data_IF_704462358048
#
_entry.id   IF_704462358048
#
_cell.length_a   1.000
_cell.length_b   1.000
_cell.length_c   1.000
_cell.angle_alpha   90.00
_cell.angle_beta   90.00
_cell.angle_gamma   90.00
#
_symmetry.space_group_name_H-M   'P 1'
#
loop_
_entity.id
_entity.type
_entity.pdbx_description
1 polymer ?
#
# COMPACT_ATOMS: atom_id res chain seq x y z
N UNK A 1 -6.93 -2.05 -7.44
CA UNK A 1 -6.03 -1.28 -6.70
C UNK A 1 -5.04 -1.90 -5.70
N UNK A 2 -5.20 -3.22 -5.93
CA UNK A 2 -4.38 -4.10 -5.14
C UNK A 2 -2.86 -4.03 -5.08
N UNK A 3 -2.48 -4.28 -7.00
CA UNK A 3 -1.31 -3.93 -7.38
C UNK A 3 -0.65 -2.76 -6.96
N UNK A 4 -1.19 -1.58 -6.65
CA UNK A 4 -1.23 -0.47 -6.27
C UNK A 4 -0.12 -0.27 -5.00
N UNK A 5 -0.60 -0.88 -4.33
CA UNK A 5 -0.59 -1.30 -2.52
C UNK A 5 0.85 -2.08 -3.12
N UNK A 6 0.66 -2.66 -3.81
CA UNK A 6 2.11 -3.92 -3.91
C UNK A 6 3.16 -3.35 -4.35
N UNK A 7 3.10 -2.22 -5.51
CA UNK A 7 3.92 -1.16 -6.54
C UNK A 7 4.38 -0.27 -5.61
N UNK A 8 3.81 0.38 -4.28
CA UNK A 8 4.35 1.10 -2.97
C UNK A 8 5.46 0.44 -2.47
N UNK A 9 5.08 -0.67 -1.96
CA UNK A 9 5.67 -1.96 -1.19
C UNK A 9 7.19 -2.05 -1.66
N UNK A 10 6.90 -2.46 -2.91
CA UNK A 10 8.21 -2.57 -3.75
C UNK A 10 8.95 -1.00 -4.07
N UNK A 11 8.18 -0.43 -4.15
CA UNK A 11 8.84 1.03 -4.23
C UNK A 11 9.81 1.78 -3.75
N UNK A 12 8.88 1.27 -1.93
CA UNK A 12 9.24 2.03 -0.33
C UNK A 12 10.64 1.54 -0.74
N UNK A 13 11.27 0.62 -0.90
CA UNK A 13 12.80 0.00 -0.55
C UNK A 13 13.65 1.12 -1.83
N UNK A 14 13.17 1.24 -3.06
CA UNK A 14 13.93 2.22 -3.91
C UNK A 14 13.59 3.51 -3.77
N UNK A 15 12.74 3.99 -2.85
CA UNK A 15 12.48 5.58 -2.93
C UNK A 15 13.12 6.10 -1.82
N UNK A 16 13.02 7.44 -1.43
CA UNK A 16 13.93 7.76 -0.48
C UNK A 16 13.44 7.87 0.70
N UNK A 17 13.67 8.36 1.80
CA UNK A 17 14.13 7.83 3.30
C UNK A 17 12.35 8.14 4.29
N UNK A 18 12.44 10.08 3.27
CA UNK A 18 11.31 10.33 3.90
C UNK A 18 9.95 9.68 3.17
N UNK A 19 10.00 9.35 1.70
CA UNK A 19 8.94 8.65 1.04
C UNK A 19 8.75 7.48 1.86
N UNK A 20 9.86 6.44 2.45
CA UNK A 20 9.60 5.05 3.04
C UNK A 20 9.16 5.26 4.23
N UNK A 21 9.26 6.58 5.21
CA UNK A 21 8.20 6.23 6.02
C UNK A 21 7.31 6.90 5.88
N UNK A 22 6.67 7.50 5.04
CA UNK A 22 5.22 8.06 4.55
C UNK A 22 4.50 6.45 4.05
N UNK A 23 5.06 5.90 3.29
CA UNK A 23 4.25 4.61 2.55
C UNK A 23 4.48 3.32 3.91
N UNK A 24 5.34 3.86 4.86
CA UNK A 24 5.34 2.87 6.02
C UNK A 24 4.15 3.06 7.18
N UNK A 25 4.33 4.22 6.70
CA UNK A 25 2.88 4.66 8.23
C UNK A 25 1.45 4.76 7.45
N UNK A 26 1.56 4.78 6.39
CA UNK A 26 -0.15 4.57 5.40
C UNK A 26 -0.35 2.78 5.71
N UNK A 27 0.80 2.00 5.03
CA UNK A 27 0.35 0.60 5.29
C UNK A 27 0.23 0.26 6.17
N UNK A 28 1.26 0.54 7.45
CA UNK A 28 0.83 0.34 8.81
C UNK A 28 -0.52 0.48 9.36
N UNK A 29 -1.01 1.45 9.07
CA UNK A 29 -2.47 2.03 9.37
C UNK A 29 -3.58 1.10 8.36
N UNK A 30 -2.75 0.79 7.50
CA UNK A 30 -3.84 -0.22 6.56
C UNK A 30 -3.64 -1.67 7.26
N UNK A 31 -2.38 -2.29 7.34
CA UNK A 31 -2.50 -3.15 8.28
C UNK A 31 -2.56 -3.81 9.34
N UNK A 32 -3.09 -2.59 10.17
CA UNK A 32 -3.98 -2.31 11.46
C UNK A 32 -5.73 -2.52 11.22
N UNK A 33 -5.83 -2.14 10.62
CA UNK A 33 -6.91 -1.91 9.95
C UNK A 33 -7.93 -0.47 10.19
N UNK A 34 -6.88 0.38 10.68
CA UNK A 34 -7.16 1.92 11.11
C UNK A 34 -8.04 2.30 9.80
N UNK A 35 -7.50 2.27 8.60
CA UNK A 35 -7.69 2.95 7.33
C UNK A 35 -7.97 1.90 6.07
N UNK A 36 -9.06 1.86 5.14
CA UNK A 36 -9.22 0.60 4.10
C UNK A 36 -8.46 0.60 3.13
N UNK A 37 -8.57 0.14 2.07
CA UNK A 37 -7.99 -0.50 1.07
C UNK A 37 -8.28 1.24 0.03
N UNK A 38 -8.94 1.96 0.03
CA UNK A 38 -9.48 3.00 -0.86
C UNK A 38 -8.71 4.35 -0.14
N UNK A 39 -8.66 4.48 1.16
CA UNK A 39 -8.21 5.38 1.97
C UNK A 39 -6.60 5.45 1.89
N UNK A 40 -5.84 4.06 2.09
CA UNK A 40 -5.00 3.81 1.99
C UNK A 40 -4.15 4.07 0.62
N UNK A 41 -4.81 3.76 -0.66
CA UNK A 41 -4.78 4.09 -2.17
C UNK A 41 -4.61 5.68 -2.31
N UNK A 42 -5.89 6.71 -1.73
CA UNK A 42 -5.50 7.89 -2.09
C UNK A 42 -4.87 8.55 -1.41
N UNK A 43 -4.04 8.37 0.15
CA UNK A 43 -3.47 8.63 1.21
C UNK A 43 -1.60 8.92 0.41
N UNK A 44 -1.64 7.15 -0.33
CA UNK A 44 -0.41 7.10 -1.11
C UNK A 44 -0.36 8.21 -2.37
N UNK A 45 -1.53 8.25 -3.16
CA UNK A 45 -1.86 8.87 -3.82
C UNK A 45 -1.07 10.49 -3.80
N UNK A 46 -1.74 11.02 -2.29
CA UNK A 46 -1.75 12.65 -2.48
C UNK A 46 -0.59 12.70 -2.05
N UNK A 47 0.26 11.46 -1.38
CA UNK A 47 1.43 11.88 -0.72
C UNK A 47 2.54 11.29 -2.01
N UNK A 48 2.24 11.56 -3.26
CA UNK A 48 3.07 11.33 -4.36
C UNK A 48 3.80 9.90 -4.48
N UNK A 49 3.72 9.12 -3.56
CA UNK A 49 4.50 8.02 -2.86
C UNK A 49 4.36 6.73 -4.29
N UNK A 50 2.98 6.67 -5.00
CA UNK A 50 2.46 6.30 -6.25
C UNK A 50 1.89 6.77 -7.65
N UNK A 51 2.55 6.62 -8.39
CA UNK A 51 2.28 7.49 -9.82
C UNK A 51 0.78 7.21 -9.82
N UNK A 52 0.20 8.66 -10.00
CA UNK A 52 -0.92 8.77 -9.98
C UNK A 52 -1.40 7.49 -11.49
N UNK A 53 -2.15 6.79 -11.90
CA UNK A 53 -2.89 5.79 -12.87
C UNK A 53 -3.04 6.49 -13.85
N UNK A 54 -2.16 6.68 -15.24
CA UNK A 54 -2.63 7.29 -16.18
C UNK A 54 -3.31 6.56 -17.15
N UNK A 55 -3.98 5.89 -16.51
CA UNK A 55 -5.85 5.29 -17.33
C UNK A 55 -6.58 5.32 -16.29
N UNK A 56 -7.30 5.89 -16.41
CA UNK A 56 -9.17 5.48 -15.57
C UNK A 56 -10.00 4.30 -16.73
N UNK A 57 -9.07 4.01 -16.80
CA UNK A 57 -9.65 2.13 -17.30
C UNK A 57 -10.13 1.47 -16.29
N UNK A 58 -11.18 1.70 -15.92
CA UNK A 58 -11.68 0.73 -14.76
C UNK A 58 -10.96 -0.45 -14.70
N UNK A 59 -10.23 -0.25 -13.37
CA UNK A 59 -9.88 -1.30 -12.90
C UNK A 59 -10.66 -1.94 -12.21
N UNK A 60 -10.90 -3.52 -13.05
CA UNK A 60 -12.47 -3.82 -12.45
C UNK A 60 -12.23 -4.25 -11.09
N UNK A 61 -13.69 -4.12 -10.48
CA UNK A 61 -12.97 -4.32 -9.24
C UNK A 61 -13.30 -5.76 -9.22
N UNK A 62 -11.73 -5.92 -8.68
CA UNK A 62 -11.41 -7.01 -8.29
C UNK A 62 -11.67 -7.48 -7.23
N UNK A 63 -13.16 -8.24 -6.65
CA UNK A 63 -13.80 -8.19 -5.43
C UNK A 63 -12.39 -9.02 -4.51
N UNK A 64 -12.15 -7.73 -3.44
CA UNK A 64 -11.08 -8.22 -2.41
C UNK A 64 -11.74 -8.97 -1.89
N UNK A 65 -11.49 -10.37 -2.03
CA UNK A 65 -12.06 -11.73 -1.41
C UNK A 65 -11.15 -11.40 0.12
N UNK A 66 -12.09 -11.27 1.11
CA UNK A 66 -11.34 -10.93 2.65
C UNK A 66 -10.45 -11.99 2.58
N UNK A 67 -10.28 -12.89 1.98
CA UNK A 67 -8.31 -13.85 2.31
C UNK A 67 -7.41 -13.40 1.67
N UNK A 68 -7.64 -12.41 0.35
CA UNK A 68 -6.90 -11.77 -0.39
C UNK A 68 -6.28 -10.33 1.01
N UNK A 69 -7.02 -10.03 1.13
CA UNK A 69 -7.35 -8.59 2.31
C UNK A 69 -6.06 -9.02 3.15
N UNK A 70 -6.58 -10.44 3.99
CA UNK A 70 -5.64 -10.79 5.16
C UNK A 70 -4.13 -11.10 4.56
N UNK A 71 -4.09 -11.54 2.77
CA UNK A 71 -2.51 -12.02 2.79
C UNK A 71 -1.98 -10.34 2.52
N UNK A 72 -2.58 -9.66 1.96
CA UNK A 72 -1.89 -8.25 1.46
C UNK A 72 -1.46 -8.15 3.20
N UNK A 73 -2.37 -7.74 4.11
CA UNK A 73 -2.37 -7.20 5.34
C UNK A 73 -0.58 -7.65 5.93
N UNK A 74 -0.59 -9.23 5.83
CA UNK A 74 0.41 -10.12 6.26
C UNK A 74 1.23 -10.13 5.81
N UNK A 75 1.33 -9.86 4.31
CA UNK A 75 2.56 -9.39 3.93
C UNK A 75 3.12 -8.43 4.20
N UNK A 76 2.74 -7.17 4.30
CA UNK A 76 2.79 -6.21 4.87
C UNK A 76 3.34 -5.37 6.00
N UNK A 77 2.95 -6.65 6.73
CA UNK A 77 3.51 -6.78 8.38
C UNK A 77 4.71 -7.33 8.76
N UNK A 78 4.83 -8.56 7.95
CA UNK A 78 5.98 -9.07 7.78
C UNK A 78 7.17 -8.23 7.12
N UNK A 79 7.23 -7.51 5.78
CA UNK A 79 7.45 -6.43 5.27
C UNK A 79 8.23 -5.36 6.37
N UNK A 80 6.71 -5.14 6.73
CA UNK A 80 7.29 -3.26 8.03
C UNK A 80 7.69 -3.96 9.54
N UNK A 81 7.68 -5.61 9.26
CA UNK A 81 8.62 -6.33 11.25
C UNK A 81 9.79 -6.81 10.34
N UNK A 82 10.18 -7.17 9.15
CA UNK A 82 11.61 -8.20 8.50
C UNK A 82 12.76 -6.72 9.04
N UNK A 83 12.37 -5.72 8.64
CA UNK A 83 14.00 -5.02 9.18
C UNK A 83 13.93 -4.74 10.48
N UNK A 84 14.83 -5.05 11.60
CA UNK A 84 15.39 -4.99 12.84
C UNK A 84 16.49 -3.46 12.33
N UNK A 85 16.17 -2.94 13.17
CA UNK A 85 16.81 -1.35 12.92
C UNK A 85 18.47 -1.65 13.39
#
# INVERSE_FOLDING_TARGET
MHEQIEQALDKMDSSSQQNQEKIRAILRRYADGEIGLDEAHYELLDGDLIPMPQRCGISAKIPLIPEDEVRLKEKIKSKLLLRPS
#
